data_IF_600253633442
#
_entry.id   IF_600253633442
#
_cell.length_a   1.000
_cell.length_b   1.000
_cell.length_c   1.000
_cell.angle_alpha   90.00
_cell.angle_beta   90.00
_cell.angle_gamma   90.00
#
_symmetry.space_group_name_H-M   'P 1'
#
loop_
_entity.id
_entity.type
_entity.pdbx_description
1 polymer ?
#
# COMPACT_ATOMS: atom_id res chain seq x y z
N UNK A 1 7.07 16.01 16.44
CA UNK A 1 7.11 15.48 15.49
C UNK A 1 7.55 16.19 14.43
N UNK A 2 8.33 17.09 14.16
CA UNK A 2 8.39 17.43 13.10
C UNK A 2 9.36 18.27 13.05
N UNK A 3 10.83 17.65 13.27
CA UNK A 3 12.02 17.42 13.03
C UNK A 3 12.62 16.50 12.28
N UNK A 4 12.98 16.42 10.97
CA UNK A 4 12.97 15.63 9.62
C UNK A 4 14.42 15.10 9.99
N UNK A 5 15.11 15.21 10.73
CA UNK A 5 16.67 14.76 10.13
C UNK A 5 17.34 13.89 9.79
N UNK A 6 16.60 12.95 9.21
CA UNK A 6 17.05 11.64 8.78
C UNK A 6 16.49 10.96 7.48
N UNK A 7 16.61 10.93 6.50
CA UNK A 7 16.43 9.87 5.17
C UNK A 7 14.96 8.56 5.61
N UNK A 8 15.45 8.41 6.54
CA UNK A 8 14.93 7.04 7.51
C UNK A 8 13.49 7.93 8.22
N UNK A 9 13.94 8.94 8.78
CA UNK A 9 12.45 9.53 9.61
C UNK A 9 11.80 10.09 8.48
N UNK A 10 11.97 10.71 7.60
CA UNK A 10 11.35 10.83 6.59
C UNK A 10 10.09 9.52 6.17
N UNK A 11 10.68 8.45 5.62
CA UNK A 11 10.61 7.17 5.13
C UNK A 11 9.22 6.52 6.30
N UNK A 12 9.74 6.43 7.52
CA UNK A 12 8.87 6.06 8.45
C UNK A 12 7.39 7.10 8.96
N UNK A 13 8.08 8.47 8.56
CA UNK A 13 6.72 9.20 8.75
C UNK A 13 5.75 9.04 7.62
N UNK A 14 6.02 8.93 6.49
CA UNK A 14 4.89 8.05 5.33
C UNK A 14 3.68 6.91 5.73
N UNK A 15 4.35 6.43 6.08
CA UNK A 15 3.85 5.22 6.92
C UNK A 15 3.14 5.39 7.75
N UNK A 16 3.41 6.06 8.97
CA UNK A 16 2.80 7.17 9.80
C UNK A 16 1.66 7.16 9.67
N UNK A 17 1.55 7.98 9.00
CA UNK A 17 0.63 9.31 8.46
C UNK A 17 -0.87 8.42 8.14
N UNK A 18 -0.25 7.68 7.03
CA UNK A 18 -1.31 6.51 6.30
C UNK A 18 -2.04 6.32 7.13
N UNK A 19 -1.19 5.08 8.47
CA UNK A 19 -2.18 4.48 9.84
C UNK A 19 -3.10 5.19 10.46
N UNK A 20 -2.48 6.77 10.68
CA UNK A 20 -3.12 7.95 10.86
C UNK A 20 -4.79 8.12 10.68
N UNK A 21 -4.62 8.80 8.92
CA UNK A 21 -5.58 8.60 7.87
C UNK A 21 -6.99 7.83 8.04
N UNK A 22 -6.14 6.88 7.79
CA UNK A 22 -7.24 5.30 7.49
C UNK A 22 -7.98 5.53 8.42
N UNK A 23 -6.99 5.03 9.95
CA UNK A 23 -8.02 5.14 11.41
C UNK A 23 -9.07 5.74 11.59
N UNK A 24 -8.79 7.03 11.00
CA UNK A 24 -9.45 8.25 11.51
C UNK A 24 -10.32 8.34 10.36
N UNK A 25 -10.10 8.17 9.23
CA UNK A 25 -11.42 7.30 8.47
C UNK A 25 -12.66 6.57 8.69
N UNK A 26 -12.17 5.64 9.25
CA UNK A 26 -12.97 4.46 10.25
C UNK A 26 -13.89 5.30 10.94
N UNK A 27 -13.52 6.52 12.07
CA UNK A 27 -14.42 6.88 12.84
C UNK A 27 -14.62 7.93 12.41
N UNK A 28 -14.55 8.51 11.33
CA UNK A 28 -15.10 9.95 11.11
C UNK A 28 -16.28 10.35 11.10
N UNK A 29 -17.26 9.45 11.13
CA UNK A 29 -18.53 9.37 11.08
C UNK A 29 -19.27 9.25 12.10
N UNK A 30 -19.01 8.70 13.43
CA UNK A 30 -19.49 8.35 14.53
C UNK A 30 -19.79 9.88 15.17
N UNK A 31 -20.80 9.43 15.97
CA UNK A 31 -21.91 10.93 16.29
C UNK A 31 -21.66 11.17 17.62
N UNK A 32 -20.40 10.37 18.39
CA UNK A 32 -19.59 11.08 19.40
C UNK A 32 -18.78 12.09 19.09
N UNK A 33 -18.02 12.21 17.60
CA UNK A 33 -16.64 12.86 17.32
C UNK A 33 -17.57 14.34 17.39
N UNK A 34 -16.69 15.22 18.43
CA UNK A 34 -16.98 16.51 18.28
C UNK A 34 -16.60 17.15 16.73
N UNK A 35 -17.21 18.07 16.45
CA UNK A 35 -16.66 18.87 15.33
C UNK A 35 -15.29 19.83 15.45
N UNK A 36 -15.17 20.17 16.89
CA UNK A 36 -14.10 20.65 16.88
C UNK A 36 -12.61 19.77 16.62
N UNK A 37 -12.43 18.60 17.54
CA UNK A 37 -11.74 17.60 18.01
C UNK A 37 -11.31 17.55 16.38
N UNK A 38 -12.84 17.00 15.26
CA UNK A 38 -12.77 16.47 13.73
C UNK A 38 -11.40 17.48 13.25
N UNK A 39 -12.19 18.69 13.07
CA UNK A 39 -11.56 19.98 12.13
C UNK A 39 -10.02 20.19 12.87
N UNK A 40 -9.59 19.87 13.90
CA UNK A 40 -8.06 19.43 14.54
C UNK A 40 -7.47 18.29 13.91
N UNK A 41 -8.04 17.69 13.74
CA UNK A 41 -7.16 16.24 13.02
C UNK A 41 -7.34 16.23 11.80
N UNK A 42 -8.26 16.85 11.38
CA UNK A 42 -7.93 17.06 9.56
C UNK A 42 -7.30 18.16 9.26
N UNK A 43 -7.65 19.31 9.75
CA UNK A 43 -6.07 20.30 9.76
C UNK A 43 -4.87 19.80 9.80
N UNK A 44 -4.52 18.55 10.68
CA UNK A 44 -3.07 18.07 11.24
C UNK A 44 -2.72 17.26 10.37
N UNK A 45 -3.44 15.98 9.71
CA UNK A 45 -3.38 15.29 8.54
C UNK A 45 -3.29 15.89 7.61
N UNK A 46 -4.01 16.85 7.04
CA UNK A 46 -3.77 17.74 6.01
C UNK A 46 -2.14 18.50 5.76
N UNK A 47 -1.54 18.86 6.74
CA UNK A 47 -0.54 19.76 6.42
C UNK A 47 0.47 18.28 6.70
N UNK A 48 0.44 17.59 7.66
CA UNK A 48 1.29 16.44 7.12
C UNK A 48 1.37 15.76 5.43
N UNK A 49 0.63 15.52 4.81
CA UNK A 49 0.32 14.90 3.88
C UNK A 49 0.78 15.57 3.00
N UNK A 50 0.40 17.11 2.75
CA UNK A 50 1.38 17.96 1.95
C UNK A 50 2.94 17.72 2.15
N UNK A 51 3.06 17.54 3.63
CA UNK A 51 4.79 17.57 3.83
C UNK A 51 5.70 16.35 3.13
N UNK A 52 4.61 15.23 3.23
CA UNK A 52 5.36 14.16 2.95
C UNK A 52 5.36 14.09 1.74
N UNK A 53 4.29 15.13 0.50
CA UNK A 53 4.38 14.82 -0.56
C UNK A 53 5.57 16.08 -1.10
N UNK A 54 5.91 16.65 -0.48
CA UNK A 54 6.71 18.20 -0.71
C UNK A 54 8.29 17.33 -0.11
N UNK A 55 8.46 16.23 1.02
CA UNK A 55 9.33 15.58 0.35
C UNK A 55 9.69 14.88 -0.77
N UNK A 56 8.78 14.12 -0.66
CA UNK A 56 9.05 13.02 -1.75
C UNK A 56 9.19 13.43 -3.16
N UNK A 57 8.70 14.69 -3.01
CA UNK A 57 8.75 15.49 -4.54
C UNK A 57 10.52 15.87 -4.85
N UNK A 58 11.21 15.80 -3.33
CA UNK A 58 12.45 16.76 -4.10
C UNK A 58 13.05 15.60 -4.04
N UNK A 59 12.90 14.00 -3.91
CA UNK A 59 13.48 12.31 -3.73
C UNK A 59 13.87 12.61 -5.20
N UNK A 60 14.80 12.46 -5.91
CA UNK A 60 14.99 12.03 -7.28
C UNK A 60 15.85 10.82 -6.85
N UNK A 61 16.17 10.11 -6.39
CA UNK A 61 16.92 8.74 -6.03
C UNK A 61 15.70 8.03 -6.39
N UNK A 62 16.50 6.51 -6.21
CA UNK A 62 15.61 5.35 -6.54
C UNK A 62 14.42 5.43 -5.66
N UNK A 63 14.22 5.79 -4.57
CA UNK A 63 13.14 5.86 -3.24
C UNK A 63 12.26 6.74 -3.84
N UNK A 64 12.43 8.07 -4.66
CA UNK A 64 11.86 8.69 -5.54
C UNK A 64 10.09 7.98 -6.24
N UNK A 65 11.11 6.71 -6.37
CA UNK A 65 10.02 6.03 -8.03
C UNK A 65 10.14 4.75 -7.39
N UNK A 66 10.28 3.63 -6.37
CA UNK A 66 10.27 2.25 -5.85
C UNK A 66 9.00 2.19 -4.93
N UNK A 67 9.12 1.30 -4.06
CA UNK A 67 7.81 1.02 -2.76
C UNK A 67 7.74 2.36 -2.02
N UNK A 68 8.92 3.11 -1.64
CA UNK A 68 8.75 4.41 -0.97
C UNK A 68 7.99 5.24 -1.08
N UNK A 69 8.14 5.30 -2.76
CA UNK A 69 7.11 6.45 -3.36
C UNK A 69 5.57 6.03 -3.14
N UNK A 70 5.28 5.13 -2.99
CA UNK A 70 3.99 4.30 -3.23
C UNK A 70 3.53 4.16 -1.70
N UNK A 71 3.84 3.86 -0.79
CA UNK A 71 3.93 3.97 0.47
C UNK A 71 3.55 5.58 0.74
N UNK A 72 4.34 6.54 0.44
CA UNK A 72 4.08 7.91 0.81
C UNK A 72 3.01 8.52 -0.05
N UNK A 73 2.86 8.02 -1.43
CA UNK A 73 1.43 7.86 -2.49
C UNK A 73 0.09 7.62 -1.18
N UNK A 74 0.19 6.40 -0.55
CA UNK A 74 -0.76 6.19 0.70
C UNK A 74 -1.28 6.84 1.36
N UNK A 75 -0.05 7.72 2.11
CA UNK A 75 0.11 9.20 3.23
C UNK A 75 -0.81 10.12 2.55
N UNK A 76 -0.47 10.24 1.31
CA UNK A 76 -1.39 11.36 0.85
C UNK A 76 -2.50 11.27 0.16
N UNK A 77 -3.05 10.25 -0.36
CA UNK A 77 -4.13 10.17 -0.90
C UNK A 77 -5.15 9.58 0.70
N UNK A 78 -5.11 9.18 1.40
CA UNK A 78 -5.74 8.94 2.40
C UNK A 78 -5.80 10.14 3.47
N UNK A 79 -4.61 10.94 3.62
CA UNK A 79 -5.00 12.26 4.30
C UNK A 79 -5.80 13.25 3.24
N UNK A 80 -5.90 12.89 1.99
CA UNK A 80 -6.83 13.43 1.07
C UNK A 80 -8.06 13.13 1.16
N UNK A 81 -8.15 12.18 1.09
CA UNK A 81 -9.71 11.87 1.35
C UNK A 81 -10.44 12.01 3.09
N UNK A 82 -9.83 12.04 4.02
CA UNK A 82 -9.25 12.30 5.17
C UNK A 82 -10.10 13.78 5.15
N UNK A 83 -9.78 14.67 4.40
CA UNK A 83 -9.40 16.08 4.45
C UNK A 83 -10.54 16.51 3.44
N UNK A 84 -10.63 16.10 2.19
CA UNK A 84 -11.09 16.54 1.00
C UNK A 84 -10.17 17.08 -0.11
N UNK A 85 -8.56 17.07 0.78
CA UNK A 85 -8.06 17.69 -0.68
C UNK A 85 -7.62 17.01 -2.03
N UNK A 86 -7.96 17.53 -2.30
CA UNK A 86 -8.17 17.10 -4.27
C UNK A 86 -6.39 16.68 -4.31
N UNK A 87 -5.69 17.79 -4.15
CA UNK A 87 -4.74 17.58 -5.02
C UNK A 87 -3.96 16.84 -4.41
N UNK A 88 -4.41 16.38 -2.80
CA UNK A 88 -3.18 15.05 -2.04
C UNK A 88 -4.06 13.67 -2.67
N UNK A 89 -5.08 13.51 -2.86
CA UNK A 89 -5.50 12.80 -3.77
C UNK A 89 -5.25 12.55 -5.28
N UNK A 90 -4.88 13.17 -5.90
CA UNK A 90 -4.59 13.34 -7.26
C UNK A 90 -2.90 12.79 -6.97
N UNK A 91 -2.15 13.68 -6.40
CA UNK A 91 -0.54 12.99 -5.79
C UNK A 91 -0.42 11.75 -5.37
N UNK A 92 -1.48 11.38 -4.80
CA UNK A 92 -1.44 9.99 -4.45
C UNK A 92 -1.39 8.76 -5.43
N UNK A 93 -2.80 9.56 -6.00
CA UNK A 93 -2.82 8.46 -7.30
C UNK A 93 -1.87 8.10 -7.91
N UNK A 94 -1.37 9.61 -8.72
CA UNK A 94 0.06 9.70 -9.31
C UNK A 94 1.20 9.08 -8.93
N UNK A 95 1.27 8.64 -7.88
CA UNK A 95 2.27 8.27 -7.02
C UNK A 95 2.00 6.30 -7.21
N UNK A 96 0.98 6.22 -7.03
CA UNK A 96 0.82 4.78 -7.53
C UNK A 96 0.89 4.45 -9.12
N UNK A 97 0.48 5.55 -10.24
CA UNK A 97 1.04 5.67 -11.34
C UNK A 97 2.40 5.62 -11.94
N UNK A 98 3.40 5.78 -11.26
CA UNK A 98 4.51 5.25 -11.15
C UNK A 98 4.95 4.06 -11.13
N UNK A 99 4.35 3.28 -10.33
CA UNK A 99 5.06 2.04 -9.63
C UNK A 99 3.97 0.50 -11.01
N UNK A 100 2.83 1.71 -11.44
CA UNK A 100 1.49 0.80 -12.48
C UNK A 100 2.49 0.65 -13.91
N UNK A 101 3.01 2.04 -14.10
CA UNK A 101 4.04 1.98 -15.08
C UNK A 101 5.15 1.44 -15.73
N UNK A 102 5.63 0.55 -13.77
CA UNK A 102 6.73 -0.15 -14.35
C UNK A 102 6.56 -1.78 -14.03
N UNK A 103 5.49 -1.29 -13.86
CA UNK A 103 5.10 -3.20 -13.72
C UNK A 103 5.22 -3.86 -15.39
N UNK A 104 6.01 -4.66 -15.57
CA UNK A 104 6.51 -5.49 -16.11
C UNK A 104 5.56 -6.08 -16.84
N UNK A 105 5.26 -6.63 -18.41
CA UNK A 105 4.18 -8.20 -18.38
C UNK A 105 4.24 -9.55 -17.51
N UNK A 106 5.29 -9.54 -16.85
CA UNK A 106 5.47 -10.57 -15.77
C UNK A 106 4.62 -10.50 -14.79
N UNK A 107 4.45 -9.39 -14.54
CA UNK A 107 4.08 -8.56 -13.32
C UNK A 107 4.94 -8.35 -12.58
N UNK A 108 6.47 -8.50 -12.64
CA UNK A 108 7.85 -7.45 -12.01
C UNK A 108 7.66 -6.16 -11.83
N UNK A 109 8.09 -6.00 -10.61
CA UNK A 109 8.87 -4.34 -10.69
C UNK A 109 10.16 -4.43 -10.21
N UNK A 110 11.11 -3.78 -11.94
CA UNK A 110 12.29 -3.73 -11.80
C UNK A 110 12.96 -3.12 -10.38
N UNK A 111 12.61 -2.36 -10.20
CA UNK A 111 13.15 -1.34 -9.08
C UNK A 111 13.65 -2.44 -7.43
N UNK A 112 12.17 -3.01 -7.38
CA UNK A 112 12.54 -4.12 -6.54
C UNK A 112 12.80 -5.83 -6.62
N UNK A 113 12.97 -5.91 -8.11
CA UNK A 113 14.23 -7.12 -8.47
C UNK A 113 15.65 -6.88 -8.09
N UNK A 114 16.21 -5.38 -8.27
CA UNK A 114 17.26 -4.67 -7.69
C UNK A 114 17.86 -5.52 -5.97
N UNK A 115 16.56 -5.90 -5.64
CA UNK A 115 16.90 -6.74 -3.94
C UNK A 115 16.89 -7.61 -4.35
N UNK A 116 17.34 -8.43 -5.18
CA UNK A 116 17.80 -9.79 -5.48
C UNK A 116 17.53 -11.09 -4.21
N UNK A 117 18.44 -11.06 -3.25
CA UNK A 117 17.78 -12.21 -2.25
C UNK A 117 16.63 -11.62 -1.54
N UNK A 118 15.94 -10.55 -1.56
CA UNK A 118 14.89 -10.05 -1.25
C UNK A 118 13.36 -9.49 -2.05
N UNK A 119 14.06 -10.10 -3.21
CA UNK A 119 13.02 -9.07 -4.39
C UNK A 119 11.42 -9.88 -4.20
N UNK A 120 11.40 -11.04 -3.72
CA UNK A 120 9.60 -11.29 -3.54
C UNK A 120 9.52 -10.70 -2.38
N UNK A 121 10.19 -10.72 -0.95
CA UNK A 121 9.20 -9.35 -0.03
C UNK A 121 9.42 -8.18 -0.95
N UNK A 122 9.87 -7.72 -1.07
CA UNK A 122 9.88 -6.18 -1.51
C UNK A 122 8.96 -5.99 -2.59
N UNK A 123 8.38 -7.17 -3.30
CA UNK A 123 7.33 -7.10 -4.64
C UNK A 123 5.84 -7.39 -3.53
N UNK A 124 6.30 -7.97 -2.63
CA UNK A 124 5.01 -8.02 -1.60
C UNK A 124 4.29 -7.23 -0.52
N UNK A 125 5.68 -6.33 0.33
CA UNK A 125 6.16 -5.11 0.79
C UNK A 125 5.34 -3.47 -0.95
N UNK A 126 5.75 -3.55 -1.90
CA UNK A 126 5.43 -2.66 -2.85
C UNK A 126 3.56 -3.14 -3.29
N UNK A 127 3.06 -3.89 -3.47
CA UNK A 127 1.68 -4.36 -3.26
C UNK A 127 0.85 -3.82 -2.34
N UNK A 128 1.16 -4.16 -1.35
CA UNK A 128 0.46 -3.64 -0.29
C UNK A 128 -0.08 -2.15 -0.71
N UNK A 129 0.88 -0.76 -0.70
CA UNK A 129 0.18 0.48 -0.67
C UNK A 129 -0.25 0.68 -2.00
N UNK A 130 0.27 0.22 -3.12
CA UNK A 130 -0.26 0.02 -4.30
C UNK A 130 -2.44 -0.20 -4.48
N UNK A 131 -2.19 -1.40 -3.81
CA UNK A 131 -3.83 -1.66 -4.04
C UNK A 131 -4.36 -1.11 -2.96
N UNK A 132 -3.96 -0.88 -1.55
CA UNK A 132 -4.26 0.17 -0.61
C UNK A 132 -4.87 1.82 -1.50
N UNK A 133 -4.28 1.99 -2.61
CA UNK A 133 -3.80 3.66 -2.96
C UNK A 133 -5.08 3.38 -4.26
N UNK A 134 -4.98 2.00 -4.85
CA UNK A 134 -6.27 1.71 -5.88
C UNK A 134 -7.79 1.71 -5.71
N UNK A 135 -7.71 1.69 -3.81
CA UNK A 135 -9.39 1.09 -3.56
C UNK A 135 -9.29 2.77 -2.85
N UNK A 136 -8.53 3.10 -2.44
CA UNK A 136 -8.91 4.64 -2.25
C UNK A 136 -9.74 5.75 -2.83
N UNK A 137 -8.26 5.19 -4.14
CA UNK A 137 -8.81 5.93 -5.81
C UNK A 137 -9.68 5.92 -5.63
N UNK A 138 -10.38 4.98 -6.40
CA UNK A 138 -11.81 3.98 -6.53
C UNK A 138 -12.72 5.03 -5.94
N UNK A 139 -12.75 5.02 -4.52
CA UNK A 139 -14.09 5.86 -4.00
C UNK A 139 -13.91 7.31 -4.17
N UNK A 140 -12.94 8.10 -5.29
CA UNK A 140 -12.76 9.27 -5.80
C UNK A 140 -13.21 9.23 -7.07
N UNK A 141 -13.38 7.92 -7.44
CA UNK A 141 -13.83 8.03 -9.27
C UNK A 141 -12.58 8.01 -10.44
N UNK A 142 -11.42 7.17 -9.63
CA UNK A 142 -10.17 6.84 -10.33
C UNK A 142 -9.95 5.66 -10.05
N UNK A 143 -10.02 4.98 -11.67
CA UNK A 143 -9.88 3.39 -12.11
C UNK A 143 -8.35 3.14 -12.02
N UNK A 144 -7.45 2.97 -10.86
CA UNK A 144 -6.61 2.60 -10.91
C UNK A 144 -5.83 0.89 -11.55
N UNK A 145 -7.18 0.17 -11.02
CA UNK A 145 -7.53 -1.32 -11.44
C UNK A 145 -7.11 -1.46 -12.81
N UNK A 146 -8.03 -0.19 -13.78
CA UNK A 146 -8.15 -0.76 -15.10
C UNK A 146 -6.59 -0.34 -15.39
N UNK A 147 -6.00 0.45 -15.49
CA UNK A 147 -4.57 1.32 -16.11
C UNK A 147 -3.75 0.51 -16.73
N UNK A 148 -2.73 0.82 -17.39
CA UNK A 148 -1.63 0.00 -17.97
C UNK A 148 -2.02 -1.64 -18.18
N UNK A 149 -3.06 -1.64 -18.88
CA UNK A 149 -3.56 -3.26 -19.24
C UNK A 149 -3.86 -4.03 -18.00
N UNK A 150 -4.59 -3.43 -16.65
CA UNK A 150 -4.70 -4.44 -15.80
C UNK A 150 -3.20 -4.57 -15.08
N UNK A 151 -2.19 -3.61 -15.16
CA UNK A 151 -0.56 -4.09 -14.65
C UNK A 151 -1.02 -4.22 -13.00
N UNK A 152 -2.36 -3.88 -11.97
CA UNK A 152 -1.86 -4.41 -10.76
C UNK A 152 -2.39 -5.77 -10.54
N UNK A 153 -3.61 -6.45 -11.37
CA UNK A 153 -3.67 -7.90 -10.94
C UNK A 153 -1.97 -8.60 -12.10
N UNK A 154 -1.59 -8.29 -12.97
CA UNK A 154 0.05 -8.96 -13.20
C UNK A 154 0.05 -8.62 -11.75
N UNK A 155 0.55 -7.69 -11.06
CA UNK A 155 1.62 -7.78 -10.22
C UNK A 155 1.04 -8.62 -8.72
N UNK A 156 -0.64 -8.47 -8.76
CA UNK A 156 -0.81 -9.67 -7.82
C UNK A 156 -0.58 -10.83 -8.14
N UNK A 157 -1.02 -11.62 -9.62
CA UNK A 157 -0.80 -12.79 -9.51
C UNK A 157 0.66 -12.95 -9.46
N UNK A 158 1.88 -12.27 -9.81
CA UNK A 158 3.39 -12.51 -9.21
C UNK A 158 3.05 -12.82 -7.74
N UNK A 159 3.15 -12.00 -7.16
CA UNK A 159 3.56 -11.74 -5.83
C UNK A 159 2.57 -13.20 -5.17
N UNK A 160 1.22 -13.44 -5.10
CA UNK A 160 0.58 -14.16 -4.83
C UNK A 160 0.72 -15.67 -5.45
N UNK A 161 1.35 -15.86 -6.65
CA UNK A 161 1.83 -17.25 -6.90
C UNK A 161 3.80 -17.35 -5.92
N UNK A 162 3.83 -16.59 -5.93
CA UNK A 162 5.53 -16.17 -4.82
C UNK A 162 4.97 -16.68 -3.40
N UNK A 163 4.23 -17.03 -2.76
CA UNK A 163 4.05 -16.85 -1.25
C UNK A 163 4.24 -18.18 -1.74
N UNK A 164 3.39 -19.35 -2.10
CA UNK A 164 4.46 -20.75 -2.33
C UNK A 164 5.34 -21.24 -3.12
N UNK A 165 5.43 -20.27 -4.09
CA UNK A 165 6.60 -21.22 -4.75
C UNK A 165 7.63 -19.75 -4.96
N UNK A 166 8.72 -19.85 -4.32
CA UNK A 166 9.54 -18.34 -4.50
C UNK A 166 10.41 -18.66 -5.77
N UNK A 167 10.42 -19.89 -7.01
CA UNK A 167 11.32 -20.47 -7.67
C UNK A 167 11.78 -19.45 -8.69
N UNK A 168 10.04 -18.61 -9.50
CA UNK A 168 10.10 -17.52 -10.05
C UNK A 168 11.22 -16.67 -9.91
N UNK A 169 10.91 -15.99 -8.80
CA UNK A 169 11.95 -14.51 -8.21
C UNK A 169 13.92 -15.15 -8.01
N UNK A 170 13.60 -16.69 -7.72
CA UNK A 170 15.35 -16.81 -7.33
C UNK A 170 15.98 -17.28 -9.26
N UNK A 171 14.71 -17.72 -10.00
CA UNK A 171 15.39 -17.57 -11.24
C UNK A 171 15.83 -16.15 -11.89
N UNK A 172 14.91 -15.29 -11.75
CA UNK A 172 15.19 -14.21 -12.51
C UNK A 172 16.19 -13.28 -11.90
N UNK A 173 16.27 -13.31 -10.37
CA UNK A 173 17.18 -12.88 -9.68
C UNK A 173 18.75 -13.49 -9.50
N UNK A 174 18.80 -14.99 -10.06
CA UNK A 174 19.70 -15.87 -9.81
C UNK A 174 20.05 -15.70 -8.10
N UNK A 175 19.28 -15.74 -7.34
CA UNK A 175 19.51 -16.00 -6.18
C UNK A 175 18.59 -16.27 -5.22
N UNK A 176 18.73 -17.16 -4.25
CA UNK A 176 17.60 -18.09 -3.59
C UNK A 176 17.13 -16.60 -2.66
N UNK A 177 15.75 -17.02 -2.37
CA UNK A 177 14.86 -15.95 -1.91
C UNK A 177 14.78 -16.00 -0.76
N UNK A 178 14.89 -15.15 0.24
CA UNK A 178 14.88 -14.97 1.66
C UNK A 178 13.52 -16.01 2.33
N UNK A 179 13.76 -16.20 3.12
CA UNK A 179 12.60 -16.89 3.51
C UNK A 179 11.67 -15.97 4.31
N UNK A 180 10.70 -15.66 4.53
CA UNK A 180 9.95 -14.68 5.34
C UNK A 180 10.22 -15.36 6.83
N UNK A 181 10.19 -14.06 7.88
CA UNK A 181 10.21 -14.27 9.67
C UNK A 181 9.44 -15.25 9.95
N UNK A 182 10.08 -16.35 11.24
CA UNK A 182 9.35 -17.00 11.59
C UNK A 182 9.38 -18.61 11.02
N UNK A 183 8.49 -19.43 10.44
CA UNK A 183 8.33 -20.20 10.13
C UNK A 183 8.69 -20.52 8.29
N UNK A 184 8.95 -19.13 7.76
CA UNK A 184 9.78 -18.92 6.41
C UNK A 184 8.50 -19.09 5.12
N UNK A 185 6.77 -19.20 5.66
CA UNK A 185 5.79 -18.95 4.96
C UNK A 185 5.40 -17.47 5.38
N UNK A 186 5.11 -17.11 4.35
CA UNK A 186 4.08 -15.52 4.37
C UNK A 186 3.67 -15.13 5.31
N UNK A 187 3.82 -14.27 5.93
CA UNK A 187 3.18 -14.23 7.58
C UNK A 187 1.90 -13.16 7.37
N UNK A 188 0.36 -12.98 8.39
CA UNK A 188 -0.77 -12.88 7.80
C UNK A 188 -0.71 -11.20 7.43
N UNK A 189 0.22 -10.21 7.98
CA UNK A 189 0.22 -9.01 7.87
C UNK A 189 0.78 -8.81 6.65
N UNK A 190 1.52 -9.86 5.62
CA UNK A 190 2.43 -9.05 5.01
C UNK A 190 1.19 -9.76 3.19
N UNK A 191 -0.18 -10.29 3.45
CA UNK A 191 -1.43 -10.68 3.13
C UNK A 191 -2.33 -9.69 3.23
N UNK A 192 -2.50 -8.73 4.37
CA UNK A 192 -3.35 -8.05 4.50
C UNK A 192 -3.97 -7.32 3.75
N UNK A 193 -3.10 -7.49 2.70
CA UNK A 193 -3.86 -6.12 1.46
C UNK A 193 -4.57 -7.02 0.11
N UNK A 194 -4.38 -8.08 0.99
CA UNK A 194 -5.01 -9.23 -0.16
C UNK A 194 -6.74 -8.99 0.13
N UNK A 195 -6.73 -8.49 1.05
CA UNK A 195 -8.54 -8.59 1.88
C UNK A 195 -9.60 -7.87 0.32
N UNK A 196 -8.45 -6.79 0.62
CA UNK A 196 -8.80 -5.06 -0.28
C UNK A 196 -8.81 -5.51 -1.91
N UNK A 197 -7.61 -6.65 -2.63
CA UNK A 197 -8.00 -6.72 -3.75
C UNK A 197 -9.30 -8.25 -3.75
N UNK A 198 -9.11 -9.41 -2.86
CA UNK A 198 -10.52 -9.79 -2.90
C UNK A 198 -12.04 -9.11 -2.90
N UNK A 199 -12.23 -8.64 -1.93
CA UNK A 199 -13.52 -7.90 -2.14
C UNK A 199 -13.99 -7.00 -3.80
N UNK A 200 -12.64 -6.97 -4.32
CA UNK A 200 -12.99 -6.31 -5.78
C UNK A 200 -12.92 -7.10 -6.56
N UNK A 201 -11.42 -8.38 -6.80
CA UNK A 201 -12.21 -9.46 -7.78
C UNK A 201 -12.13 -10.44 -7.19
N UNK A 202 -12.94 -11.30 -6.23
CA UNK A 202 -13.10 -12.82 -5.73
C UNK A 202 -12.45 -14.00 -6.57
N UNK A 203 -11.58 -14.49 -5.87
CA UNK A 203 -10.92 -15.86 -6.41
C UNK A 203 -10.78 -16.44 -5.31
N UNK A 204 -10.81 -17.96 -5.60
CA UNK A 204 -10.70 -19.19 -4.84
C UNK A 204 -9.47 -19.67 -4.77
N UNK A 205 -8.36 -18.75 -5.56
CA UNK A 205 -7.24 -18.90 -4.85
C UNK A 205 -6.82 -18.20 -3.98
N UNK A 206 -7.06 -16.64 -4.09
CA UNK A 206 -7.10 -15.94 -2.67
C UNK A 206 -7.36 -16.22 -1.65
N UNK A 207 -9.09 -16.62 -1.81
CA UNK A 207 -9.81 -16.90 -0.66
C UNK A 207 -9.11 -18.28 0.02
N UNK A 208 -9.06 -19.22 -0.35
CA UNK A 208 -7.93 -20.25 0.08
C UNK A 208 -6.50 -20.18 1.06
N UNK A 209 -6.23 -18.85 0.57
CA UNK A 209 -4.87 -19.01 0.85
C UNK A 209 -5.23 -18.01 2.12
N UNK A 210 -6.46 -16.42 2.05
CA UNK A 210 -6.70 -16.25 3.16
C UNK A 210 -7.41 -16.71 4.05
N UNK A 211 -8.72 -17.40 4.36
CA UNK A 211 -8.78 -18.61 4.84
C UNK A 211 -8.13 -19.31 6.38
N UNK A 212 -6.73 -19.27 5.52
CA UNK A 212 -5.77 -20.32 6.38
C UNK A 212 -4.71 -19.22 7.50
N UNK A 213 -5.09 -17.58 7.11
CA UNK A 213 -4.61 -16.86 7.69
C UNK A 213 -5.32 -15.77 8.29
N UNK A 214 -6.63 -15.70 8.02
CA UNK A 214 -7.38 -14.84 8.75
C UNK A 214 -7.49 -14.92 10.52
N UNK A 215 -7.59 -13.86 11.46
CA UNK A 215 -7.68 -12.78 10.86
C UNK A 215 -6.51 -12.47 10.53
N UNK A 216 -6.64 -11.14 9.16
CA UNK A 216 -4.85 -10.41 8.89
C UNK A 216 -5.22 -8.80 9.09
N UNK A 217 -4.10 -8.58 9.43
CA UNK A 217 -4.24 -6.73 9.79
C UNK A 217 -2.81 -6.35 8.96
N UNK A 218 -2.85 -5.04 8.71
CA UNK A 218 -1.67 -4.24 8.82
C UNK A 218 -1.89 -3.20 9.05
N UNK A 219 -1.17 -2.59 10.24
CA UNK A 219 -1.22 -0.68 10.56
C UNK A 219 -1.06 0.11 9.27
N UNK A 220 -0.32 -0.45 8.50
CA UNK A 220 0.09 0.23 7.47
C UNK A 220 -1.17 0.83 6.80
N UNK A 221 -1.84 -0.05 6.61
CA UNK A 221 -3.34 0.19 5.26
C UNK A 221 -4.31 0.12 6.46
N UNK A 222 -4.34 0.39 7.55
CA UNK A 222 -5.82 1.05 8.16
C UNK A 222 -5.71 -0.44 9.33
N UNK A 223 -5.40 -1.56 9.60
CA UNK A 223 -5.52 -1.98 10.52
C UNK A 223 -5.81 -3.43 10.09
N UNK A 224 -7.08 -4.23 11.09
CA UNK A 224 -7.72 -5.68 10.35
C UNK A 224 -8.63 -5.13 9.22
N UNK A 225 -7.94 -6.13 8.47
CA UNK A 225 -8.28 -5.85 6.65
C UNK A 225 -9.55 -6.68 6.67
N UNK A 226 -9.59 -8.01 7.51
CA UNK A 226 -10.77 -8.69 7.30
C UNK A 226 -11.84 -8.39 8.16
N UNK A 227 -11.93 -7.49 8.76
CA UNK A 227 -12.95 -7.00 9.67
C UNK A 227 -13.48 -5.68 8.83
N UNK A 228 -12.44 -4.88 7.46
CA UNK A 228 -13.07 -4.26 7.26
C UNK A 228 -13.46 -4.44 5.84
N UNK A 229 -13.10 -5.64 5.12
CA UNK A 229 -13.32 -6.09 3.72
C UNK A 229 -13.98 -7.44 3.47
N UNK A 230 -13.70 -8.36 4.47
CA UNK A 230 -14.57 -9.62 4.48
C UNK A 230 -15.89 -9.97 5.09
N UNK A 231 -15.69 -9.33 6.11
CA UNK A 231 -17.33 -9.01 6.94
C UNK A 231 -18.30 -8.08 6.35
N UNK A 232 -18.14 -7.77 5.09
CA UNK A 232 -18.74 -6.55 4.48
C UNK A 232 -20.41 -7.74 4.02
N UNK A 233 -21.55 -7.40 4.56
CA UNK A 233 -22.96 -8.14 4.56
C UNK A 233 -23.52 -6.73 3.55
#
# INVERSE_FOLDING_TARGET
MTDMRSQQASLNQGQAVAGFALAYLQIRNAPALAKEQKKRVEDWLKVLGRQVAASMDKNRGTSGKNNHRYWNGLSAIAAGVATGDKWLIDWGADSARIGISQIAPDGTLPLELKRAQRARDYHTFATEPLIAIAELAHTQGIDLYAENKHALARLVSRVVESFGDPSFFEKITGSKQEPYPGDGSVPGYRIAWLEIYQSRFPSPKNEALLATKRPVASSGIGGDMTLLFHDKD
#
